data_IF_485301737871
#
_entry.id   IF_485301737871
#
_cell.length_a   1.000
_cell.length_b   1.000
_cell.length_c   1.000
_cell.angle_alpha   90.00
_cell.angle_beta   90.00
_cell.angle_gamma   90.00
#
_symmetry.space_group_name_H-M   'P 1'
#
loop_
_entity.id
_entity.type
_entity.pdbx_description
1 polymer ?
#
# COMPACT_ATOMS: atom_id res chain seq x y z
N UNK A 1 2.93 21.50 -30.88
CA UNK A 1 3.59 20.71 -29.54
C UNK A 1 4.17 20.75 -29.08
N UNK A 2 5.04 22.02 -28.02
CA UNK A 2 6.30 21.77 -27.39
C UNK A 2 5.74 22.99 -26.32
N UNK A 3 4.91 22.28 -25.09
CA UNK A 3 4.87 23.39 -24.02
C UNK A 3 4.84 21.87 -22.92
N UNK A 4 6.06 21.66 -22.51
CA UNK A 4 5.66 20.77 -21.53
C UNK A 4 7.23 20.68 -20.76
N UNK A 5 7.73 21.45 -20.85
CA UNK A 5 9.31 21.30 -20.16
C UNK A 5 9.73 22.39 -19.51
N UNK A 6 8.80 23.33 -19.01
CA UNK A 6 9.36 24.35 -18.48
C UNK A 6 8.91 24.68 -16.80
N UNK A 7 8.04 23.40 -16.66
CA UNK A 7 7.53 23.71 -15.09
C UNK A 7 8.22 22.63 -13.94
N UNK A 8 9.43 21.91 -14.59
CA UNK A 8 9.85 21.75 -12.83
C UNK A 8 10.91 22.02 -12.36
N UNK A 9 11.54 23.51 -12.80
CA UNK A 9 13.39 23.96 -12.81
C UNK A 9 12.07 25.23 -11.30
N UNK A 10 10.84 25.66 -11.68
CA UNK A 10 10.60 26.89 -10.55
C UNK A 10 10.27 26.25 -9.03
N UNK A 11 10.09 24.94 -8.92
CA UNK A 11 9.84 24.13 -7.93
C UNK A 11 10.79 24.29 -6.69
N UNK A 12 12.02 24.28 -7.18
CA UNK A 12 13.00 24.22 -5.93
C UNK A 12 13.90 24.85 -5.91
N UNK A 13 13.56 26.16 -6.46
CA UNK A 13 13.65 27.74 -5.97
C UNK A 13 12.58 28.40 -4.99
N UNK A 14 11.43 27.87 -5.06
CA UNK A 14 10.59 28.28 -3.39
C UNK A 14 11.03 27.31 -2.33
N UNK A 15 11.89 26.03 -2.41
CA UNK A 15 11.84 25.22 -1.30
C UNK A 15 13.21 26.14 -0.01
N UNK A 16 14.23 26.94 -0.93
CA UNK A 16 14.83 27.58 -0.53
C UNK A 16 14.60 28.99 -0.22
N UNK A 17 13.96 29.21 -0.63
CA UNK A 17 13.42 30.90 -0.09
C UNK A 17 12.30 30.61 0.98
N UNK A 18 11.50 29.18 1.34
CA UNK A 18 10.73 29.47 2.37
C UNK A 18 11.52 29.87 4.15
N UNK A 19 12.72 29.00 3.67
CA UNK A 19 13.91 28.93 5.47
C UNK A 19 14.30 30.64 5.31
N UNK A 20 14.50 31.26 4.54
CA UNK A 20 14.60 33.16 4.82
C UNK A 20 13.63 34.15 5.19
N UNK A 21 12.34 33.23 4.95
CA UNK A 21 11.37 34.14 5.28
C UNK A 21 10.70 33.67 6.75
N UNK A 22 11.48 32.35 6.80
CA UNK A 22 10.80 32.14 8.52
C UNK A 22 11.64 33.33 9.57
N UNK A 23 12.77 33.54 9.19
CA UNK A 23 13.40 33.98 10.61
C UNK A 23 13.05 35.77 10.29
N UNK A 24 12.29 36.39 9.38
CA UNK A 24 11.55 37.14 9.61
C UNK A 24 10.23 37.55 9.56
N UNK A 25 9.08 36.50 9.71
CA UNK A 25 8.40 36.59 9.64
C UNK A 25 8.01 35.86 11.38
N UNK A 26 9.18 35.73 11.96
CA UNK A 26 9.12 35.27 13.31
C UNK A 26 9.59 36.72 14.16
N UNK A 27 10.31 37.91 13.57
CA UNK A 27 10.38 38.60 14.64
C UNK A 27 9.12 39.78 14.33
N UNK A 28 8.17 39.77 13.27
CA UNK A 28 7.12 40.46 12.86
C UNK A 28 6.12 40.34 14.19
N UNK A 29 5.76 38.54 14.23
CA UNK A 29 4.86 38.55 15.75
C UNK A 29 5.47 38.74 17.48
N UNK A 30 6.40 38.82 17.68
CA UNK A 30 6.33 39.45 18.65
C UNK A 30 6.16 41.36 19.35
N UNK A 31 5.71 42.00 17.45
CA UNK A 31 5.22 43.49 18.16
C UNK A 31 4.11 43.84 17.47
N UNK A 32 3.12 44.61 18.07
CA UNK A 32 2.38 45.10 17.31
C UNK A 32 0.88 44.57 17.27
N UNK A 33 -0.24 44.41 17.90
CA UNK A 33 -1.83 44.51 18.05
C UNK A 33 -1.96 44.97 16.69
N UNK A 34 -2.66 44.47 15.46
CA UNK A 34 -3.77 44.67 14.34
C UNK A 34 -4.68 43.82 14.11
N UNK A 35 -5.75 43.85 14.68
CA UNK A 35 -6.72 42.90 14.37
C UNK A 35 -7.41 42.89 12.66
N UNK A 36 -6.96 42.23 12.26
CA UNK A 36 -7.49 41.80 10.92
C UNK A 36 -6.84 40.31 10.42
N UNK A 37 -7.96 39.36 10.10
CA UNK A 37 -8.34 38.26 9.31
C UNK A 37 -7.66 37.09 10.35
N UNK A 38 -8.83 36.53 10.94
CA UNK A 38 -8.46 35.11 11.53
C UNK A 38 -9.43 34.35 10.32
N UNK A 39 -9.50 34.31 9.28
CA UNK A 39 -10.16 33.47 8.20
C UNK A 39 -8.52 32.95 6.95
N UNK A 40 -7.71 33.43 7.32
CA UNK A 40 -6.79 32.78 5.91
C UNK A 40 -5.56 31.78 6.45
N UNK A 41 -5.54 31.82 8.13
CA UNK A 41 -4.75 30.91 9.16
C UNK A 41 -5.21 29.64 9.22
N UNK A 42 -6.92 29.55 9.31
CA UNK A 42 -7.18 28.07 9.12
C UNK A 42 -6.64 27.09 8.03
N UNK A 43 -7.54 28.11 6.83
CA UNK A 43 -7.33 27.60 5.23
C UNK A 43 -5.37 27.12 4.89
N UNK A 44 -4.68 28.04 5.33
CA UNK A 44 -3.40 27.96 5.54
C UNK A 44 -2.73 26.71 6.48
N UNK A 45 -3.51 26.51 8.08
CA UNK A 45 -3.22 25.49 8.53
C UNK A 45 -3.73 24.04 8.01
N UNK A 46 -5.02 24.22 7.61
CA UNK A 46 -5.84 22.97 7.37
C UNK A 46 -4.50 22.51 5.52
N UNK A 47 -4.63 23.46 4.90
CA UNK A 47 -3.59 23.26 3.57
C UNK A 47 -2.60 22.73 3.84
N UNK A 48 -1.70 22.88 4.88
CA UNK A 48 -0.73 22.67 5.71
C UNK A 48 -0.22 21.33 6.17
N UNK A 49 -1.56 21.33 6.65
CA UNK A 49 -1.89 19.38 7.74
C UNK A 49 -2.36 18.06 6.42
N UNK A 50 -2.90 19.12 5.49
CA UNK A 50 -3.43 17.94 4.35
C UNK A 50 -1.70 17.71 3.39
N UNK A 51 -0.90 18.40 3.74
CA UNK A 51 0.29 18.47 2.75
C UNK A 51 1.52 17.20 3.91
N UNK A 52 1.21 17.84 4.75
CA UNK A 52 2.08 17.06 6.35
C UNK A 52 1.40 15.58 5.89
N UNK A 53 -0.01 15.68 5.64
CA UNK A 53 -0.49 14.24 5.84
C UNK A 53 -0.45 13.78 4.55
N UNK A 54 -0.02 14.18 3.56
CA UNK A 54 0.85 13.54 2.60
C UNK A 54 1.47 13.01 2.61
N UNK A 55 3.13 14.05 3.17
CA UNK A 55 4.21 13.54 3.70
C UNK A 55 4.29 12.23 4.42
N UNK A 56 3.35 12.34 5.25
CA UNK A 56 3.23 11.50 6.96
C UNK A 56 2.38 9.99 6.11
N UNK A 57 2.86 10.08 4.94
CA UNK A 57 2.22 8.39 4.56
C UNK A 57 3.19 7.49 4.87
N UNK A 58 2.89 6.65 6.05
CA UNK A 58 3.90 5.87 6.24
C UNK A 58 4.34 5.06 5.55
N UNK A 59 5.89 4.67 5.61
CA UNK A 59 6.19 4.15 4.34
C UNK A 59 5.62 2.97 4.49
N UNK A 60 4.80 2.57 3.27
CA UNK A 60 3.41 1.36 3.66
C UNK A 60 3.69 0.06 3.43
N UNK A 61 4.72 0.16 1.74
CA UNK A 61 5.30 -1.17 1.26
C UNK A 61 6.20 -1.07 0.76
N UNK A 62 7.33 -2.39 0.45
CA UNK A 62 8.80 -2.55 0.02
C UNK A 62 9.09 -1.02 -0.57
N UNK A 63 8.03 -0.74 -1.47
CA UNK A 63 8.75 0.08 -2.91
C UNK A 63 8.67 1.36 -2.31
N UNK A 64 8.24 1.63 -1.34
CA UNK A 64 7.97 2.71 -0.77
C UNK A 64 8.96 3.22 0.27
N UNK A 65 9.49 2.10 1.02
CA UNK A 65 11.01 1.63 1.64
C UNK A 65 12.09 1.95 0.62
N UNK A 66 12.36 1.47 -0.44
CA UNK A 66 13.47 1.62 -1.82
C UNK A 66 13.41 3.00 -1.73
N UNK A 67 12.48 3.90 -1.89
CA UNK A 67 12.05 5.37 -2.36
C UNK A 67 12.53 5.17 -3.73
N UNK A 68 12.35 4.41 -4.88
CA UNK A 68 13.13 4.13 -6.21
C UNK A 68 11.66 4.41 -7.09
N UNK A 69 12.07 4.81 -8.45
CA UNK A 69 10.90 5.28 -9.75
C UNK A 69 11.35 4.13 -10.83
N UNK A 70 12.16 2.87 -10.03
CA UNK A 70 11.92 1.89 -10.75
C UNK A 70 10.73 1.15 -11.16
N UNK A 71 10.48 0.25 -12.38
CA UNK A 71 9.65 -0.27 -12.30
C UNK A 71 9.65 -1.87 -11.46
N UNK A 72 8.26 -2.04 -10.17
CA UNK A 72 8.40 -2.73 -9.68
C UNK A 72 8.83 -4.44 -9.92
N UNK A 73 8.36 -4.57 -11.24
CA UNK A 73 9.03 -5.67 -11.94
C UNK A 73 10.77 -5.87 -11.98
N UNK A 74 11.52 -4.96 -12.25
CA UNK A 74 12.47 -4.67 -12.35
C UNK A 74 13.35 -4.65 -11.08
N UNK A 75 12.77 -4.03 -9.74
CA UNK A 75 13.58 -4.63 -8.32
C UNK A 75 14.16 -5.83 -8.58
N UNK A 76 15.77 -5.83 -8.38
CA UNK A 76 16.45 -6.72 -8.06
C UNK A 76 15.61 -7.13 -6.67
N UNK A 77 16.23 -8.70 -6.31
CA UNK A 77 16.29 -9.91 -5.43
C UNK A 77 17.50 -9.02 -3.81
N UNK A 78 18.11 -8.51 -4.11
CA UNK A 78 19.19 -7.58 -2.92
C UNK A 78 18.33 -6.65 -2.56
N UNK A 79 17.62 -5.58 -3.51
CA UNK A 79 16.71 -4.79 -3.25
C UNK A 79 15.85 -4.90 -2.16
N UNK A 80 15.03 -6.22 -2.75
CA UNK A 80 14.00 -6.70 -1.84
C UNK A 80 14.41 -7.22 -0.49
N UNK A 81 15.35 -7.49 -0.59
CA UNK A 81 15.94 -8.74 0.87
C UNK A 81 16.11 -7.08 1.86
N UNK A 82 17.01 -5.98 1.18
CA UNK A 82 16.74 -4.86 1.53
C UNK A 82 16.02 -4.45 2.66
N UNK A 83 14.19 -4.47 2.29
CA UNK A 83 13.19 -3.30 2.60
C UNK A 83 11.99 -4.33 3.17
N UNK A 84 12.07 -5.67 2.84
CA UNK A 84 11.27 -7.15 3.48
C UNK A 84 12.10 -7.32 4.51
N UNK A 85 11.48 -8.04 5.12
CA UNK A 85 11.26 -8.96 6.19
C UNK A 85 12.15 -10.28 6.16
N UNK A 86 12.65 -11.07 6.48
CA UNK A 86 13.17 -12.29 5.71
C UNK A 86 11.72 -13.35 5.51
N UNK A 87 10.78 -13.21 6.38
CA UNK A 87 8.99 -13.90 5.80
C UNK A 87 8.96 -13.29 4.66
N UNK A 88 9.00 -11.97 4.66
CA UNK A 88 7.57 -11.15 3.76
C UNK A 88 8.78 -11.17 2.44
N UNK A 89 10.00 -11.81 2.69
CA UNK A 89 10.63 -11.86 1.10
C UNK A 89 10.77 -13.53 0.57
N UNK A 90 10.64 -14.55 1.69
CA UNK A 90 10.69 -16.01 1.34
C UNK A 90 9.11 -16.13 1.03
N UNK A 91 7.98 -15.15 1.44
CA UNK A 91 6.79 -15.70 0.77
C UNK A 91 6.66 -14.87 -0.43
N UNK A 92 6.68 -13.76 -0.67
CA UNK A 92 6.48 -13.04 -1.66
C UNK A 92 7.64 -13.01 -2.85
N UNK A 93 8.84 -13.60 -2.37
CA UNK A 93 9.61 -13.95 -3.97
C UNK A 93 10.61 -15.13 -3.96
N UNK A 94 10.10 -15.99 -2.98
CA UNK A 94 10.15 -17.27 -3.23
C UNK A 94 9.14 -18.04 -3.28
N UNK A 95 7.69 -17.54 -3.67
CA UNK A 95 7.04 -18.42 -3.23
C UNK A 95 6.40 -19.23 -2.59
N UNK A 96 7.15 -19.29 -0.80
CA UNK A 96 7.05 -19.73 -0.04
C UNK A 96 5.24 -19.16 0.87
N UNK A 97 5.40 -20.19 2.22
CA UNK A 97 3.96 -19.91 2.63
C UNK A 97 4.12 -19.76 4.04
N UNK A 98 3.40 -18.78 4.93
CA UNK A 98 3.82 -18.89 6.19
C UNK A 98 2.54 -19.60 7.09
N UNK A 99 3.17 -20.21 7.74
CA UNK A 99 2.49 -21.55 8.79
C UNK A 99 1.17 -20.53 9.18
N UNK A 100 0.36 -22.11 9.49
CA UNK A 100 -1.31 -21.91 9.09
C UNK A 100 -1.61 -21.39 10.89
N UNK A 101 -2.57 -20.25 10.55
CA UNK A 101 -2.91 -19.88 11.95
C UNK A 101 -2.23 -18.73 12.36
N UNK A 102 -0.57 -18.39 11.90
CA UNK A 102 -0.25 -17.67 12.54
C UNK A 102 -0.01 -16.28 11.88
N UNK A 103 -0.73 -16.30 10.87
CA UNK A 103 -0.51 -14.83 10.26
C UNK A 103 -1.76 -13.73 11.10
N UNK A 104 -1.77 -12.45 10.90
CA UNK A 104 -2.03 -11.39 11.45
C UNK A 104 -3.03 -11.31 11.30
N UNK A 105 -3.69 -11.23 9.87
CA UNK A 105 -4.65 -11.15 9.35
C UNK A 105 -6.29 -12.29 8.70
N UNK A 106 -5.41 -13.48 9.63
CA UNK A 106 -6.13 -14.87 9.29
C UNK A 106 -7.59 -14.51 9.96
N UNK A 107 -7.66 -14.07 11.34
CA UNK A 107 -9.13 -13.68 12.69
C UNK A 107 -8.55 -11.95 12.37
N UNK A 108 -8.96 -11.16 11.76
CA UNK A 108 -8.40 -10.11 11.28
C UNK A 108 -9.87 -9.52 10.58
N UNK A 109 -11.08 -8.79 11.20
CA UNK A 109 -11.93 -8.00 10.08
C UNK A 109 -12.69 -6.79 10.49
N UNK A 110 -11.71 -6.13 10.58
CA UNK A 110 -11.86 -4.69 10.15
C UNK A 110 -12.39 -4.22 9.39
N UNK A 111 -13.29 -2.79 8.87
CA UNK A 111 -13.58 -2.46 7.50
C UNK A 111 -12.17 -1.78 7.08
N UNK A 112 -11.98 -1.91 5.98
CA UNK A 112 -10.67 -1.36 5.46
C UNK A 112 -10.17 -2.09 3.96
N UNK A 113 -9.11 -1.86 3.59
CA UNK A 113 -8.78 -2.77 2.01
C UNK A 113 -7.04 -3.36 2.53
N UNK A 114 -6.81 -4.46 1.94
CA UNK A 114 -5.43 -5.12 1.62
C UNK A 114 -4.78 -4.94 0.21
N UNK A 115 -3.42 -4.20 0.60
CA UNK A 115 -2.24 -3.64 0.11
C UNK A 115 -1.68 -4.94 -0.20
N UNK A 116 -1.02 -4.77 -1.31
CA UNK A 116 0.49 -5.76 -1.52
C UNK A 116 1.54 -5.60 -0.73
N UNK A 117 2.31 -6.12 0.22
CA UNK A 117 3.44 -5.79 0.93
C UNK A 117 4.44 -5.00 -0.24
N UNK A 118 5.06 -5.80 -1.21
CA UNK A 118 5.79 -5.13 -1.87
C UNK A 118 5.56 -3.70 -2.35
N UNK A 119 4.50 -3.76 -3.78
CA UNK A 119 4.16 -2.55 -3.83
C UNK A 119 2.87 -1.58 -3.64
N UNK A 120 1.98 -1.86 -2.49
CA UNK A 120 0.86 -1.12 -1.89
C UNK A 120 -0.13 -0.90 -3.27
N UNK A 121 -0.10 -1.76 -4.09
CA UNK A 121 -1.32 -2.02 -5.22
C UNK A 121 -2.29 -2.61 -4.22
N UNK A 122 -3.96 -2.04 -3.91
CA UNK A 122 -5.18 -2.65 -3.58
C UNK A 122 -5.48 -4.01 -4.78
N UNK A 123 -5.41 -4.83 -3.74
CA UNK A 123 -5.28 -6.26 -3.74
C UNK A 123 -6.90 -6.83 -3.23
N UNK A 124 -7.34 -6.33 -2.20
CA UNK A 124 -8.65 -7.45 -1.86
C UNK A 124 -9.10 -6.01 -1.01
N UNK A 125 -10.43 -6.18 -0.68
CA UNK A 125 -11.29 -5.40 0.30
C UNK A 125 -11.95 -6.13 1.48
N UNK A 126 -11.71 -5.50 2.44
CA UNK A 126 -12.55 -6.22 4.16
C UNK A 126 -13.74 -6.75 3.46
N UNK A 127 -14.81 -6.21 3.11
CA UNK A 127 -16.08 -6.71 2.50
C UNK A 127 -16.17 -8.19 1.91
N UNK A 128 -15.11 -8.29 1.08
CA UNK A 128 -14.82 -9.68 0.79
C UNK A 128 -14.03 -10.97 1.44
N UNK A 129 -13.69 -10.76 2.73
CA UNK A 129 -13.02 -11.21 3.55
C UNK A 129 -14.13 -11.77 4.41
N UNK A 130 -14.11 -13.42 4.54
CA UNK A 130 -14.96 -14.31 5.77
C UNK A 130 -13.77 -15.18 6.41
N UNK A 131 -14.32 -15.80 7.36
CA UNK A 131 -14.23 -16.96 7.64
C UNK A 131 -14.12 -18.19 7.09
N UNK A 132 -12.63 -18.43 6.59
CA UNK A 132 -12.82 -20.40 6.42
C UNK A 132 -12.42 -21.12 6.81
N UNK A 133 -11.64 -21.06 8.20
CA UNK A 133 -11.45 -21.71 9.35
C UNK A 133 -9.73 -22.75 8.46
N UNK A 134 -9.07 -22.48 7.61
CA UNK A 134 -8.54 -22.42 6.97
C UNK A 134 -7.05 -22.13 7.17
N UNK A 135 -7.10 -21.05 8.25
CA UNK A 135 -5.49 -20.57 8.95
C UNK A 135 -5.03 -19.73 8.37
N UNK A 136 -5.45 -19.06 6.99
CA UNK A 136 -4.95 -18.22 6.44
C UNK A 136 -5.79 -17.05 6.07
N UNK A 137 -5.92 -15.92 6.03
CA UNK A 137 -6.84 -14.68 5.41
C UNK A 137 -7.31 -14.83 4.24
N UNK A 138 -8.76 -15.34 4.60
CA UNK A 138 -9.41 -15.77 3.06
C UNK A 138 -10.72 -14.42 2.73
N UNK A 139 -10.91 -14.64 1.43
CA UNK A 139 -11.45 -13.38 0.34
C UNK A 139 -12.29 -14.58 -0.57
N UNK A 140 -13.55 -14.05 -0.66
CA UNK A 140 -14.38 -14.12 -1.68
C UNK A 140 -14.03 -13.95 -3.15
N UNK A 141 -13.51 -12.57 -3.70
CA UNK A 141 -13.37 -11.96 -4.55
C UNK A 141 -12.11 -11.05 -4.71
N UNK A 142 -11.17 -10.85 -5.37
CA UNK A 142 -9.99 -9.71 -5.34
C UNK A 142 -10.89 -8.04 -6.00
N UNK A 143 -9.80 -7.17 -5.73
CA UNK A 143 -10.69 -6.11 -6.24
C UNK A 143 -10.42 -6.21 -7.62
N UNK A 144 -11.22 -5.22 -8.33
CA UNK A 144 -11.87 -5.58 -9.98
C UNK A 144 -11.75 -6.31 -10.78
N UNK A 145 -12.52 -7.92 -10.02
CA UNK A 145 -12.25 -8.85 -10.89
C UNK A 145 -11.15 -9.23 -11.28
N UNK A 146 -9.86 -9.49 -10.69
CA UNK A 146 -8.16 -9.52 -11.00
C UNK A 146 -7.78 -8.54 -11.18
N UNK A 147 -8.17 -7.15 -11.22
CA UNK A 147 -7.76 -6.26 -11.96
C UNK A 147 -6.35 -6.08 -11.62
N UNK A 148 -5.60 -6.11 -10.19
CA UNK A 148 -4.23 -6.47 -9.72
C UNK A 148 -3.66 -7.60 -9.17
N UNK A 149 -4.09 -8.54 -9.90
CA UNK A 149 -3.49 -10.06 -9.72
C UNK A 149 -3.43 -10.78 -11.11
N UNK A 150 -2.79 -12.00 -11.10
CA UNK A 150 -2.59 -12.66 -11.91
C UNK A 150 -2.80 -14.33 -10.96
N UNK A 151 -3.64 -15.23 -12.32
CA UNK A 151 -3.73 -16.10 -11.69
C UNK A 151 -2.62 -17.16 -12.53
N UNK A 152 -2.08 -18.34 -11.99
CA UNK A 152 -1.12 -18.82 -12.57
C UNK A 152 -1.12 -20.64 -12.36
N UNK A 153 -0.88 -21.34 -13.12
CA UNK A 153 -1.16 -22.44 -12.74
C UNK A 153 0.33 -23.21 -12.12
N UNK A 154 -0.48 -23.44 -10.85
CA UNK A 154 0.83 -24.46 -10.07
C UNK A 154 0.64 -26.13 -10.21
N UNK A 155 1.51 -26.45 -10.33
CA UNK A 155 1.62 -27.86 -10.29
C UNK A 155 2.74 -28.91 -9.23
N UNK A 156 3.00 -27.25 -8.20
CA UNK A 156 4.58 -27.92 -7.15
C UNK A 156 3.56 -29.11 -6.27
N UNK A 157 4.80 -29.64 -5.56
CA UNK A 157 4.25 -30.93 -4.94
C UNK A 157 3.47 -32.05 -4.99
N UNK A 158 3.11 -32.14 -6.58
CA UNK A 158 2.15 -32.91 -6.83
C UNK A 158 0.56 -32.95 -7.28
N UNK A 159 0.59 -31.60 -6.90
CA UNK A 159 -0.89 -30.83 -6.95
C UNK A 159 -1.43 -30.17 -8.34
N UNK A 160 -2.31 -29.82 -8.86
CA UNK A 160 -2.63 -28.82 -9.74
C UNK A 160 -3.29 -27.67 -8.85
N UNK A 161 -2.80 -26.51 -8.53
CA UNK A 161 -3.94 -25.40 -7.74
C UNK A 161 -3.29 -24.23 -8.97
N UNK A 162 -3.97 -23.04 -8.81
CA UNK A 162 -4.55 -21.75 -9.17
C UNK A 162 -3.64 -20.74 -8.00
N UNK A 163 -1.96 -20.36 -8.45
CA UNK A 163 -1.23 -19.36 -7.80
C UNK A 163 -2.02 -18.11 -7.98
N UNK A 164 -1.87 -17.37 -7.43
CA UNK A 164 -2.18 -15.97 -6.86
C UNK A 164 -0.88 -14.59 -6.71
N UNK A 165 -0.78 -14.40 -7.74
CA UNK A 165 0.68 -12.97 -7.71
C UNK A 165 -0.13 -11.81 -8.10
N UNK A 166 0.88 -10.66 -7.26
CA UNK A 166 0.13 -9.48 -7.48
C UNK A 166 0.72 -8.75 -9.15
N UNK A 167 -0.66 -8.54 -9.78
CA UNK A 167 0.55 -8.25 -10.98
C UNK A 167 1.32 -7.36 -11.64
N UNK A 168 1.23 -6.40 -10.96
CA UNK A 168 2.19 -5.26 -10.33
C UNK A 168 4.17 -5.12 -10.20
N UNK A 169 3.91 -6.28 -9.58
CA UNK A 169 5.06 -6.68 -8.95
C UNK A 169 5.93 -7.94 -9.05
N UNK A 170 4.62 -9.06 -9.15
CA UNK A 170 4.95 -10.53 -9.21
C UNK A 170 5.18 -10.99 -7.71
N UNK A 171 5.01 -10.54 -6.68
CA UNK A 171 5.20 -10.83 -5.60
C UNK A 171 3.80 -12.00 -5.65
N UNK A 172 4.16 -13.13 -4.87
CA UNK A 172 3.23 -14.24 -4.56
C UNK A 172 2.39 -13.93 -3.76
N UNK A 173 1.23 -14.51 -3.41
CA UNK A 173 0.26 -14.22 -2.47
C UNK A 173 -0.48 -15.46 -2.19
N UNK A 174 -0.53 -16.66 -2.43
CA UNK A 174 -1.28 -17.65 -1.89
C UNK A 174 -1.90 -18.06 -3.48
N UNK A 175 -3.26 -18.68 -3.02
CA UNK A 175 -3.64 -19.48 -3.74
C UNK A 175 -5.69 -19.53 -3.92
N UNK A 176 -5.87 -19.72 -5.04
CA UNK A 176 -7.46 -19.65 -5.49
C UNK A 176 -7.88 -21.21 -5.56
N UNK A 177 -8.93 -21.36 -4.75
CA UNK A 177 -9.73 -22.55 -4.51
C UNK A 177 -10.95 -22.43 -4.89
N UNK A 178 -11.63 -23.48 -5.77
CA UNK A 178 -13.48 -23.41 -5.90
C UNK A 178 -14.33 -23.75 -4.69
N UNK A 179 -13.80 -23.89 -3.53
CA UNK A 179 -14.39 -23.93 -2.18
C UNK A 179 -14.60 -22.92 -1.87
N UNK A 180 -14.87 -21.87 -2.05
CA UNK A 180 -15.33 -20.46 -1.11
C UNK A 180 -17.09 -20.66 -1.21
N UNK A 181 -17.73 -19.34 -0.94
CA UNK A 181 -19.24 -19.44 -0.47
C UNK A 181 -19.42 -19.08 -1.64
N UNK A 182 -20.58 -20.07 -1.87
CA UNK A 182 -21.31 -20.19 -3.14
C UNK A 182 -22.61 -19.29 -3.30
N UNK A 183 -22.75 -18.55 -2.40
CA UNK A 183 -23.82 -17.54 -2.64
C UNK A 183 -23.43 -15.96 -3.15
N UNK A 184 -21.93 -16.40 -3.24
CA UNK A 184 -21.20 -14.76 -3.78
C UNK A 184 -20.23 -15.56 -5.11
N UNK A 185 -19.19 -15.70 -4.91
CA UNK A 185 -18.41 -16.48 -5.95
C UNK A 185 -18.54 -17.35 -6.28
N UNK A 186 -18.16 -18.20 -5.17
CA UNK A 186 -17.68 -20.12 -5.17
C UNK A 186 -16.38 -19.83 -5.07
N UNK A 187 -15.43 -18.84 -5.23
CA UNK A 187 -14.18 -18.79 -4.72
C UNK A 187 -13.36 -18.41 -3.26
N UNK A 188 -12.39 -19.14 -3.44
CA UNK A 188 -11.71 -18.84 -2.05
C UNK A 188 -10.05 -18.63 -2.45
N UNK A 189 -9.94 -16.83 -2.15
CA UNK A 189 -8.73 -16.37 -2.15
C UNK A 189 -8.27 -17.15 -1.15
N UNK A 190 -6.41 -17.91 -0.98
CA UNK A 190 -6.19 -18.07 0.35
C UNK A 190 -5.03 -17.35 0.20
N UNK A 191 -4.81 -16.14 1.27
CA UNK A 191 -3.63 -15.33 0.68
C UNK A 191 -2.82 -15.08 2.21
N UNK A 192 -1.34 -15.09 2.24
CA UNK A 192 -0.41 -15.23 3.08
C UNK A 192 -0.52 -13.61 3.55
N UNK A 193 -1.26 -13.56 4.90
CA UNK A 193 -0.74 -12.54 5.90
C UNK A 193 0.23 -11.71 5.34
N UNK A 194 1.43 -11.95 5.73
CA UNK A 194 2.99 -11.70 5.36
C UNK A 194 3.46 -11.35 4.26
N UNK A 195 1.90 -11.47 3.02
CA UNK A 195 2.40 -11.09 1.50
C UNK A 195 1.05 -9.48 1.89
N UNK A 196 0.56 -9.08 2.40
CA UNK A 196 -0.26 -8.12 2.27
C UNK A 196 0.16 -6.98 3.62
N UNK A 197 -0.39 -6.17 3.26
CA UNK A 197 -0.64 -4.80 4.81
C UNK A 197 -2.44 -4.87 4.73
N UNK A 198 -2.97 -3.70 5.87
CA UNK A 198 -3.93 -3.29 6.08
C UNK A 198 -4.12 -1.80 6.02
N UNK A 199 -5.14 -1.33 5.25
CA UNK A 199 -5.18 0.25 4.74
C UNK A 199 -6.61 0.33 5.74
N UNK A 200 -7.00 0.74 7.10
CA UNK A 200 -8.26 1.21 8.01
C UNK A 200 -8.75 1.91 6.94
N UNK A 201 -10.67 1.74 6.37
CA UNK A 201 -11.07 3.00 6.08
C UNK A 201 -11.34 4.04 6.94
N UNK A 202 -11.14 4.69 7.12
CA UNK A 202 -11.01 6.20 7.83
C UNK A 202 -12.61 6.53 7.69
N UNK A 203 -12.88 6.53 9.03
CA UNK A 203 -14.28 6.92 9.10
C UNK A 203 -14.58 8.12 9.03
N UNK A 204 -15.58 8.33 7.63
CA UNK A 204 -15.78 10.45 7.41
C UNK A 204 -16.86 10.82 8.26
#
# INVERSE_FOLDING_TARGET
>A
MKTLVTYTFEIISYCMLSQKLYSILNIIYTNRRLNVHCITSKLFYLKYNNFNNFCLRKMSCGLDKLNTKKNPKEISDNEWKNVLSPDEYHVTRESGTEPKFSGEYDKFFKPGKYTCKCCGIDLFLSENKFDSGCGWPAFDKSVGEDLNIIRLEDTSYGRIRTEVRCKNCNAHLGHVFDDGPKNTTGERYCINSVSINFESKESE
#
